data_IF_675122009686
#
_entry.id   IF_675122009686
#
_cell.length_a   1.000
_cell.length_b   1.000
_cell.length_c   1.000
_cell.angle_alpha   90.00
_cell.angle_beta   90.00
_cell.angle_gamma   90.00
#
_symmetry.space_group_name_H-M   'P 1'
#
loop_
_entity.id
_entity.type
_entity.pdbx_description
1 polymer ?
#
# COMPACT_ATOMS: atom_id res chain seq x y z
N UNK A 1 -9.45 -1.44 8.18
CA UNK A 1 -9.80 -2.50 8.57
C UNK A 1 -9.34 -3.76 7.32
N UNK A 2 -8.61 -3.31 6.22
CA UNK A 2 -7.81 -4.53 5.03
C UNK A 2 -6.81 -4.87 6.08
N UNK A 3 -5.78 -4.14 6.66
CA UNK A 3 -4.70 -4.62 8.23
C UNK A 3 -5.13 -5.56 8.51
N UNK A 4 -6.06 -5.61 9.33
CA UNK A 4 -6.72 -6.65 10.58
C UNK A 4 -7.21 -7.76 9.92
N UNK A 5 -8.17 -7.74 8.62
CA UNK A 5 -8.97 -8.54 7.54
C UNK A 5 -7.29 -9.29 7.37
N UNK A 6 -6.14 -9.08 6.74
CA UNK A 6 -5.15 -9.90 6.44
C UNK A 6 -4.34 -10.20 7.60
N UNK A 7 -4.89 -10.10 8.65
CA UNK A 7 -4.08 -11.03 9.81
C UNK A 7 -3.23 -10.61 10.58
N UNK A 8 -2.91 -8.94 10.20
CA UNK A 8 -2.11 -8.32 11.15
C UNK A 8 -1.93 -7.67 12.85
N UNK A 9 -0.99 -8.31 13.68
CA UNK A 9 -1.33 -8.10 14.45
C UNK A 9 -0.29 -7.01 15.28
N UNK A 10 -0.43 -6.08 16.57
CA UNK A 10 0.17 -5.48 17.18
C UNK A 10 2.08 -6.19 17.45
N UNK A 11 2.48 -5.01 17.14
CA UNK A 11 4.25 -5.49 17.09
C UNK A 11 4.36 -5.98 15.57
N UNK A 12 3.76 -6.49 14.82
CA UNK A 12 3.68 -6.89 13.37
C UNK A 12 4.35 -5.45 12.36
N UNK A 13 5.64 -5.74 11.75
CA UNK A 13 6.04 -4.75 10.80
C UNK A 13 5.48 -4.62 9.39
N UNK A 14 5.13 -3.23 8.97
CA UNK A 14 4.37 -3.19 7.65
C UNK A 14 5.27 -2.73 7.21
N UNK A 15 5.75 -2.62 5.73
CA UNK A 15 6.32 -1.83 4.78
C UNK A 15 5.45 -1.04 4.20
N UNK A 16 5.84 0.31 4.16
CA UNK A 16 5.16 1.16 3.20
C UNK A 16 6.25 2.74 2.84
N UNK A 17 5.63 3.38 2.09
CA UNK A 17 7.00 4.51 1.98
C UNK A 17 6.35 6.01 3.41
N UNK A 18 7.09 6.72 3.62
CA UNK A 18 7.20 7.97 3.65
C UNK A 18 6.65 8.95 3.19
N UNK A 19 6.51 9.35 1.69
CA UNK A 19 6.46 9.70 1.00
C UNK A 19 4.59 9.85 0.58
N UNK A 20 3.71 9.78 1.19
CA UNK A 20 2.54 9.04 1.08
C UNK A 20 1.60 10.13 2.12
N UNK A 21 0.23 10.03 2.04
CA UNK A 21 -0.86 10.59 2.86
C UNK A 21 -0.45 10.34 4.24
N UNK A 22 -0.70 10.81 5.10
CA UNK A 22 -0.15 10.42 6.82
C UNK A 22 -1.30 8.64 7.25
N UNK A 23 -2.34 9.11 6.57
CA UNK A 23 -3.82 8.12 6.89
C UNK A 23 -3.02 6.68 6.49
N UNK A 24 -1.89 6.29 4.95
CA UNK A 24 -1.58 5.24 4.95
C UNK A 24 -0.39 4.94 6.64
N UNK A 25 0.32 5.64 7.23
CA UNK A 25 0.68 4.88 8.15
C UNK A 25 0.03 5.06 9.54
N UNK A 26 -0.68 6.35 9.80
CA UNK A 26 -2.40 5.91 11.02
C UNK A 26 -2.47 4.51 10.88
N UNK A 27 -3.18 4.33 9.86
CA UNK A 27 -3.74 2.85 9.59
C UNK A 27 -3.26 1.68 10.07
N UNK A 28 -1.43 2.01 9.66
CA UNK A 28 -0.94 0.34 10.46
C UNK A 28 -0.94 1.03 11.93
N UNK A 29 -0.14 2.14 12.47
CA UNK A 29 -0.19 2.21 13.88
C UNK A 29 -1.89 1.97 14.33
N UNK A 30 -2.73 2.68 13.99
CA UNK A 30 -4.29 1.95 14.53
C UNK A 30 -4.31 0.60 14.62
N UNK A 31 -3.76 -0.22 14.16
CA UNK A 31 -4.07 -2.03 14.69
C UNK A 31 -2.61 -2.00 15.45
N UNK A 32 -1.73 -1.26 15.67
CA UNK A 32 -0.86 -1.48 16.82
C UNK A 32 0.52 -2.36 16.39
N UNK A 33 0.62 -1.92 14.86
CA UNK A 33 1.60 -2.27 14.07
C UNK A 33 2.57 -1.04 13.80
N UNK A 34 3.76 -1.52 13.83
CA UNK A 34 5.04 -0.88 13.45
C UNK A 34 5.20 -0.44 11.80
N UNK A 35 5.13 0.65 11.37
CA UNK A 35 5.56 1.44 10.03
C UNK A 35 6.91 1.18 9.65
N UNK A 36 7.34 0.45 8.62
CA UNK A 36 8.76 0.50 8.26
C UNK A 36 8.77 1.33 7.25
N UNK A 37 9.57 2.18 6.85
CA UNK A 37 9.52 2.93 5.57
C UNK A 37 10.75 2.47 4.95
N UNK A 38 10.38 2.62 3.25
CA UNK A 38 10.95 2.49 2.64
C UNK A 38 11.18 3.33 1.43
N UNK A 39 12.12 4.39 0.65
CA UNK A 39 11.90 5.09 0.04
C UNK A 39 11.42 5.08 -1.41
N UNK A 40 11.14 6.19 -2.16
CA UNK A 40 10.65 6.10 -3.66
C UNK A 40 11.97 5.93 -4.47
N UNK A 41 11.39 5.77 -5.79
CA UNK A 41 11.77 6.34 -7.01
C UNK A 41 11.43 7.65 -7.49
N UNK A 42 12.70 8.53 -6.97
CA UNK A 42 11.95 9.89 -7.91
C UNK A 42 11.16 10.18 -9.17
N UNK A 43 11.54 9.16 -10.12
CA UNK A 43 10.58 9.45 -11.42
C UNK A 43 8.84 9.27 -11.33
N UNK A 44 8.83 8.44 -10.02
CA UNK A 44 7.40 7.82 -9.99
C UNK A 44 6.70 8.22 -8.84
N UNK A 45 7.64 8.59 -7.79
CA UNK A 45 7.06 9.21 -6.80
C UNK A 45 6.28 7.97 -5.76
N UNK A 46 6.04 6.32 -6.24
CA UNK A 46 6.30 5.22 -5.65
C UNK A 46 6.93 4.72 -5.32
N UNK A 47 6.82 3.74 -3.93
CA UNK A 47 8.08 2.78 -3.09
C UNK A 47 8.97 2.18 -4.45
N UNK A 48 10.21 2.30 -3.78
CA UNK A 48 11.45 1.94 -4.62
C UNK A 48 11.37 0.12 -4.41
N UNK A 49 10.68 -0.99 -5.28
CA UNK A 49 10.71 -1.82 -4.82
C UNK A 49 12.26 -2.46 -4.57
N UNK A 50 13.47 -2.08 -5.09
CA UNK A 50 14.56 -2.41 -5.43
C UNK A 50 15.62 -2.24 -3.32
N UNK A 51 14.89 -1.61 -3.03
CA UNK A 51 15.07 -0.95 -1.21
C UNK A 51 14.71 -1.67 -0.81
N UNK A 52 12.78 -2.98 -1.12
CA UNK A 52 11.71 -3.07 0.08
C UNK A 52 12.53 -4.58 1.23
N UNK A 53 13.64 -5.50 0.03
CA UNK A 53 13.81 -6.66 0.64
C UNK A 53 14.94 -5.80 1.81
N UNK A 54 15.77 -5.25 1.45
CA UNK A 54 16.62 -4.82 2.61
C UNK A 54 16.01 -4.44 3.98
N UNK A 55 14.50 -3.77 4.10
CA UNK A 55 14.14 -3.45 5.02
C UNK A 55 13.07 -4.38 6.26
N UNK A 56 13.09 -5.98 5.12
CA UNK A 56 12.34 -7.29 5.71
C UNK A 56 12.60 -7.70 7.36
N UNK A 57 12.47 -8.11 7.92
CA UNK A 57 13.08 -8.48 8.95
C UNK A 57 11.73 -9.66 9.49
N UNK A 58 11.76 -11.24 10.55
CA UNK A 58 10.77 -11.57 11.20
C UNK A 58 9.77 -11.49 11.51
N UNK A 59 9.41 -10.02 11.83
CA UNK A 59 8.34 -9.34 12.24
C UNK A 59 7.54 -8.61 11.05
N UNK A 60 8.03 -8.36 9.63
CA UNK A 60 7.61 -7.83 8.49
C UNK A 60 6.27 -9.12 7.98
N UNK A 61 4.75 -8.58 8.15
CA UNK A 61 4.02 -9.23 7.45
C UNK A 61 3.02 -8.73 6.54
N UNK A 62 3.45 -7.65 5.79
CA UNK A 62 2.48 -6.99 4.75
C UNK A 62 3.42 -5.80 3.98
N UNK A 63 3.51 -5.50 3.15
CA UNK A 63 4.12 -4.57 1.93
C UNK A 63 2.60 -3.36 1.67
N UNK A 64 2.46 -2.06 1.84
CA UNK A 64 1.50 -1.35 1.07
C UNK A 64 1.96 -0.28 0.37
N UNK A 65 2.13 -0.84 -0.84
CA UNK A 65 2.73 0.24 -2.10
C UNK A 65 1.24 1.00 -2.53
N UNK A 66 1.56 2.35 -2.51
CA UNK A 66 0.47 3.56 -2.11
C UNK A 66 0.72 3.80 -4.16
N UNK A 67 -0.47 3.93 -4.72
CA UNK A 67 -0.98 4.10 -5.74
C UNK A 67 -0.72 5.50 -5.97
N UNK A 68 0.77 6.37 -5.83
CA UNK A 68 0.40 7.99 -6.00
C UNK A 68 0.25 8.71 -7.10
N UNK A 69 -0.86 9.87 -6.85
CA UNK A 69 -0.99 10.89 -7.85
C UNK A 69 -1.79 10.25 -9.13
N UNK A 70 -2.28 8.74 -8.85
CA UNK A 70 -2.86 8.40 -9.94
C UNK A 70 -2.37 7.11 -10.95
N UNK A 71 -0.74 7.13 -10.35
CA UNK A 71 0.02 6.07 -11.41
C UNK A 71 0.13 4.93 -10.25
N UNK A 72 0.28 4.03 -11.02
CA UNK A 72 0.18 2.16 -9.95
C UNK A 72 1.91 2.66 -9.44
N UNK A 73 1.70 1.84 -8.85
CA UNK A 73 3.24 1.25 -8.41
C UNK A 73 3.80 0.51 -9.13
N UNK A 74 4.77 -0.05 -9.05
CA UNK A 74 5.63 -1.15 -9.73
C UNK A 74 5.29 -2.33 -9.04
N UNK A 75 4.27 -3.07 -9.29
CA UNK A 75 3.54 -4.41 -8.97
C UNK A 75 4.35 -5.62 -8.97
N UNK A 76 5.39 -5.76 -9.85
CA UNK A 76 5.74 -7.17 -10.45
C UNK A 76 6.47 -7.30 -9.15
N UNK A 77 7.21 -6.37 -9.12
CA UNK A 77 8.59 -7.01 -7.85
C UNK A 77 7.66 -6.70 -6.52
N UNK A 78 7.05 -5.79 -6.50
CA UNK A 78 6.30 -6.24 -5.12
C UNK A 78 6.14 -7.51 -4.52
N UNK A 79 4.98 -7.66 -5.59
CA UNK A 79 4.68 -9.14 -5.63
C UNK A 79 5.21 -10.20 -5.91
N UNK A 80 6.85 -10.32 -6.59
CA UNK A 80 7.40 -10.66 -6.14
C UNK A 80 8.04 -11.57 -4.52
N UNK A 81 8.55 -10.51 -3.85
CA UNK A 81 9.18 -9.74 -3.12
C UNK A 81 7.89 -10.54 -1.91
N UNK A 82 7.18 -10.28 -1.80
CA UNK A 82 5.87 -10.58 -1.22
C UNK A 82 5.77 -12.30 -0.78
N UNK A 83 5.48 -12.54 -2.31
CA UNK A 83 5.36 -14.43 -2.14
C UNK A 83 6.76 -14.88 -1.84
N UNK A 84 8.14 -14.17 -1.96
CA UNK A 84 9.19 -14.87 -1.42
C UNK A 84 9.47 -14.88 0.14
N UNK A 85 8.61 -14.07 0.60
CA UNK A 85 8.62 -13.55 2.17
C UNK A 85 7.60 -14.23 2.64
N UNK A 86 6.47 -14.35 1.95
CA UNK A 86 4.85 -15.03 2.31
C UNK A 86 4.70 -13.55 2.87
N UNK A 87 4.52 -12.23 2.60
CA UNK A 87 3.99 -11.33 3.05
C UNK A 87 2.67 -10.70 2.39
N UNK A 88 1.66 -9.97 2.93
CA UNK A 88 0.28 -9.39 2.33
C UNK A 88 0.85 -8.19 1.13
N UNK A 89 0.16 -8.01 0.36
CA UNK A 89 0.46 -6.64 -0.35
C UNK A 89 -1.14 -6.18 0.08
N UNK A 90 -1.08 -4.98 0.46
CA UNK A 90 -2.58 -3.93 0.67
C UNK A 90 -2.38 -2.81 -0.31
N UNK A 91 -3.10 -3.29 -1.44
CA UNK A 91 -2.71 -1.79 -2.34
C UNK A 91 -3.23 -0.39 -1.66
N UNK A 92 -2.82 0.79 -1.18
CA UNK A 92 -3.28 2.09 -1.27
C UNK A 92 -3.90 2.81 -2.42
N UNK A 93 -4.97 2.32 -3.05
CA UNK A 93 -5.56 2.74 -3.96
C UNK A 93 -6.09 4.41 -4.04
N UNK A 94 -6.00 5.02 -2.98
CA UNK A 94 -6.80 6.26 -2.51
C UNK A 94 -6.68 7.21 -3.61
N UNK A 95 -6.11 7.56 -4.52
CA UNK A 95 -5.78 8.54 -5.34
C UNK A 95 -5.99 7.60 -6.92
N UNK A 96 -6.06 6.50 -7.04
CA UNK A 96 -5.42 5.45 -8.61
C UNK A 96 -7.15 4.85 -9.19
N UNK A 97 -7.68 5.60 -8.56
CA UNK A 97 -8.65 4.43 -8.60
C UNK A 97 -9.34 4.44 -10.30
N UNK A 98 -9.62 3.26 -11.02
CA UNK A 98 -9.22 3.18 -12.56
C UNK A 98 -8.49 3.00 -13.39
N UNK A 99 -6.63 3.12 -12.99
CA UNK A 99 -5.43 2.82 -13.41
C UNK A 99 -5.44 1.53 -13.28
N UNK A 100 -4.52 1.52 -14.23
CA UNK A 100 -4.10 0.34 -14.62
C UNK A 100 -2.41 -0.21 -14.44
N UNK A 101 -2.07 -1.46 -13.89
CA UNK A 101 -1.15 -1.80 -13.61
C UNK A 101 -0.61 -3.21 -14.77
N UNK A 102 -0.49 -2.93 -16.02
CA UNK A 102 -0.26 -4.06 -17.01
C UNK A 102 -1.17 -4.39 -17.27
N UNK A 103 -2.38 -4.00 -17.94
CA UNK A 103 -3.33 -4.21 -18.15
C UNK A 103 -4.64 -4.61 -16.94
N UNK A 104 -4.25 -4.53 -15.92
CA UNK A 104 -4.98 -4.91 -14.45
C UNK A 104 -4.99 -3.78 -13.83
N UNK A 105 -6.69 -3.36 -13.19
CA UNK A 105 -7.12 -2.29 -12.50
C UNK A 105 -6.38 -2.16 -11.18
N UNK A 106 -5.51 -1.36 -10.61
CA UNK A 106 -5.71 -1.05 -9.29
C UNK A 106 -6.42 -1.88 -8.47
N UNK A 107 -6.01 -1.69 -7.05
CA UNK A 107 -7.01 -2.64 -6.50
C UNK A 107 -7.78 -4.08 -6.59
N UNK A 108 -7.09 -4.81 -7.67
CA UNK A 108 -7.36 -6.16 -7.91
C UNK A 108 -6.18 -6.89 -7.88
N UNK A 109 -5.10 -6.54 -7.53
CA UNK A 109 -3.46 -7.07 -7.55
C UNK A 109 -2.89 -7.51 -6.71
N UNK A 110 -3.32 -6.76 -5.52
CA UNK A 110 -2.58 -7.53 -3.65
C UNK A 110 -3.74 -8.23 -3.64
N UNK A 111 -3.41 -8.58 -2.14
CA UNK A 111 -4.22 -9.62 -1.22
C UNK A 111 -5.69 -8.76 -1.12
N UNK A 112 -5.84 -7.14 -0.76
CA UNK A 112 -6.70 -6.01 -0.14
C UNK A 112 -6.13 -5.20 -0.99
N UNK A 113 -7.23 -4.29 -0.93
CA UNK A 113 -6.86 -2.93 -1.45
C UNK A 113 -8.24 -1.68 -0.65
N UNK A 114 -7.07 -0.63 -0.57
CA UNK A 114 -8.23 0.55 0.08
C UNK A 114 -8.54 1.61 -1.20
N UNK A 115 -9.40 2.25 -1.24
CA UNK A 115 -10.42 3.49 -1.78
C UNK A 115 -10.50 4.44 -0.90
N UNK A 116 -10.41 5.42 -1.30
CA UNK A 116 -11.02 6.74 -0.74
C UNK A 116 -12.28 7.46 -1.79
N UNK A 117 -13.12 7.81 -1.64
CA UNK A 117 -14.14 8.73 -2.08
C UNK A 117 -14.45 9.73 -1.34
N UNK A 118 -13.19 10.59 -0.62
CA UNK A 118 -12.95 12.05 -0.41
C UNK A 118 -13.62 12.96 -1.81
N UNK A 119 -14.36 13.89 -1.07
CA UNK A 119 -14.92 15.06 -2.42
C UNK A 119 -14.01 15.00 -3.95
N UNK A 120 -12.72 15.31 -3.56
CA UNK A 120 -11.87 15.68 -4.64
C UNK A 120 -10.78 14.61 -4.98
N UNK A 121 -11.43 13.10 -4.76
CA UNK A 121 -10.68 12.13 -5.39
C UNK A 121 -11.32 12.02 -7.17
N UNK A 122 -10.62 11.26 -7.71
CA UNK A 122 -10.84 10.48 -9.14
C UNK A 122 -12.27 10.15 -9.30
N UNK A 123 -12.65 9.55 -8.43
CA UNK A 123 -14.33 9.06 -7.89
C UNK A 123 -14.86 9.90 -6.71
N UNK A 124 -15.50 11.17 -6.45
CA UNK A 124 -15.61 11.69 -5.03
C UNK A 124 -17.01 11.24 -4.82
N UNK A 125 -17.45 10.99 -3.27
CA UNK A 125 -18.59 11.12 -2.86
C UNK A 125 -18.88 13.07 -2.02
N UNK A 126 -20.43 12.73 -1.87
CA UNK A 126 -20.11 13.99 -1.36
C UNK A 126 -20.60 14.25 -0.08
N UNK A 127 -19.22 13.77 0.45
CA UNK A 127 -18.55 14.04 1.92
C UNK A 127 -17.40 12.27 2.35
N UNK A 128 -17.42 12.20 3.11
CA UNK A 128 -16.27 11.39 3.39
C UNK A 128 -17.01 9.92 3.16
N UNK A 129 -15.84 8.81 2.53
CA UNK A 129 -16.33 7.72 1.92
C UNK A 129 -14.80 6.76 1.63
N UNK A 130 -14.94 5.36 1.84
CA UNK A 130 -14.03 4.52 1.32
C UNK A 130 -14.96 3.34 1.29
N UNK A 131 -13.48 2.14 0.78
CA UNK A 131 -14.01 1.00 0.36
C UNK A 131 -12.60 0.12 0.77
#
# INVERSE_FOLDING_TARGET
LALVACGIKPGDEVITTPFTFIATTEAITNCGAIPVFVDIEPETYNINPGKIESKISPKTKAIIPVHLYGQPANMSPVLELAGKYNLRVIEDCAQALGAEYKGKKVGSIGDAACLSFFPSKVLGAYGDGGM
#
